data_IF_287986849008
#
_entry.id   IF_287986849008
#
_cell.length_a   1.000
_cell.length_b   1.000
_cell.length_c   1.000
_cell.angle_alpha   90.00
_cell.angle_beta   90.00
_cell.angle_gamma   90.00
#
_symmetry.space_group_name_H-M   'P 1'
#
loop_
_entity.id
_entity.type
_entity.pdbx_description
1 polymer ?
#
# COMPACT_ATOMS: atom_id res chain seq x y z
N UNK A 1 13.54 -13.30 -1.04
CA UNK A 1 12.27 -12.89 -0.44
C UNK A 1 10.81 -12.29 -1.47
N UNK A 2 11.55 -11.37 -2.47
CA UNK A 2 10.47 -10.84 -3.11
C UNK A 2 9.86 -11.38 -3.96
N UNK A 3 10.54 -12.50 -4.14
CA UNK A 3 9.78 -13.50 -5.81
C UNK A 3 9.40 -14.69 -4.77
N UNK A 4 8.87 -14.22 -3.44
CA UNK A 4 8.31 -15.78 -2.64
C UNK A 4 6.78 -15.05 -2.34
N UNK A 5 6.59 -13.59 -2.73
CA UNK A 5 5.45 -13.26 -2.50
C UNK A 5 4.29 -13.50 -3.19
N UNK A 6 4.88 -14.10 -4.65
CA UNK A 6 3.64 -15.25 -5.45
C UNK A 6 3.52 -15.93 -4.96
N UNK A 7 3.85 -17.13 -4.07
CA UNK A 7 3.40 -17.87 -3.81
C UNK A 7 2.36 -17.76 -2.10
N UNK A 8 2.27 -16.86 -1.85
CA UNK A 8 1.94 -16.18 -0.98
C UNK A 8 0.22 -16.44 -0.47
N UNK A 9 -0.14 -17.46 -0.02
CA UNK A 9 -1.59 -18.08 0.02
C UNK A 9 -2.02 -17.34 1.25
N UNK A 10 -2.97 -16.43 1.12
CA UNK A 10 -4.14 -16.01 2.41
C UNK A 10 -5.65 -16.58 2.51
N UNK A 11 -5.45 -16.93 3.47
CA UNK A 11 -6.61 -17.75 4.24
C UNK A 11 -7.45 -17.06 5.07
N UNK A 12 -9.17 -16.96 4.61
CA UNK A 12 -9.44 -16.24 6.02
C UNK A 12 -9.30 -17.97 7.29
N UNK A 13 -8.64 -17.45 8.39
CA UNK A 13 -8.47 -18.70 9.40
C UNK A 13 -9.74 -18.39 10.80
N UNK A 14 -10.32 -17.47 10.96
CA UNK A 14 -11.71 -17.63 11.63
C UNK A 14 -12.44 -15.73 11.31
N UNK A 15 -13.88 -16.06 11.21
CA UNK A 15 -14.22 -14.76 11.37
C UNK A 15 -15.27 -14.37 12.55
N UNK A 16 -16.11 -13.28 12.99
CA UNK A 16 -17.01 -12.76 14.40
C UNK A 16 -18.11 -11.97 13.86
N UNK A 17 -19.30 -12.33 13.71
CA UNK A 17 -20.15 -11.23 13.77
C UNK A 17 -20.65 -10.79 15.26
N UNK A 18 -20.15 -9.49 15.02
CA UNK A 18 -20.99 -9.01 16.69
C UNK A 18 -21.39 -8.00 16.65
N UNK A 19 -22.17 -7.53 17.56
CA UNK A 19 -23.44 -6.68 18.05
C UNK A 19 -24.52 -6.22 16.58
N UNK A 20 -24.86 -7.61 16.92
CA UNK A 20 -26.38 -8.03 15.79
C UNK A 20 -26.33 -7.82 14.68
N UNK A 21 -24.90 -7.53 14.08
CA UNK A 21 -24.58 -7.46 12.22
C UNK A 21 -23.79 -6.70 12.17
N UNK A 22 -24.05 -5.71 13.03
CA UNK A 22 -23.28 -4.04 13.43
C UNK A 22 -22.25 -4.09 12.90
N UNK A 23 -21.30 -5.28 13.48
CA UNK A 23 -19.41 -5.22 13.21
C UNK A 23 -19.22 -6.45 13.16
N UNK A 24 -18.38 -6.99 12.25
CA UNK A 24 -17.75 -8.21 11.27
C UNK A 24 -16.45 -7.88 11.54
N UNK A 25 -15.49 -8.84 12.46
CA UNK A 25 -14.23 -8.59 12.16
C UNK A 25 -13.85 -10.51 11.96
N UNK A 26 -12.77 -10.01 10.40
CA UNK A 26 -11.98 -11.17 10.10
C UNK A 26 -10.90 -11.63 10.06
N UNK A 27 -9.98 -12.74 10.93
CA UNK A 27 -8.87 -13.34 10.40
C UNK A 27 -8.52 -13.84 9.58
N UNK A 28 -7.43 -12.76 8.44
CA UNK A 28 -6.76 -13.49 7.50
C UNK A 28 -5.36 -14.21 7.88
N UNK A 29 -4.69 -15.51 7.57
CA UNK A 29 -2.84 -15.74 7.79
C UNK A 29 -2.75 -16.68 6.20
N UNK A 30 -1.59 -16.16 6.21
CA UNK A 30 -0.74 -17.11 5.10
C UNK A 30 0.91 -16.90 5.94
N UNK A 31 1.43 -17.72 4.90
CA UNK A 31 2.42 -18.30 5.03
C UNK A 31 3.33 -17.67 4.32
N UNK A 32 4.08 -16.62 4.58
CA UNK A 32 5.00 -15.54 3.88
C UNK A 32 5.99 -15.96 3.21
N UNK A 33 7.12 -16.78 4.11
CA UNK A 33 7.97 -17.31 3.56
C UNK A 33 7.94 -18.60 4.22
N UNK A 34 8.21 -19.51 3.18
CA UNK A 34 8.78 -20.78 3.80
C UNK A 34 9.97 -21.69 4.08
N UNK A 35 11.08 -20.76 3.94
CA UNK A 35 12.58 -21.46 4.17
C UNK A 35 13.37 -19.95 4.26
N UNK A 36 13.12 -19.25 5.98
CA UNK A 36 12.33 -19.78 6.88
C UNK A 36 11.34 -19.36 7.09
N UNK A 37 10.38 -20.38 7.35
CA UNK A 37 9.25 -19.80 7.71
C UNK A 37 9.07 -18.65 8.60
N UNK A 38 8.26 -18.25 7.76
CA UNK A 38 7.65 -16.62 8.22
C UNK A 38 6.36 -16.40 8.26
N UNK A 39 5.21 -15.97 8.90
CA UNK A 39 3.71 -15.74 8.97
C UNK A 39 3.37 -14.45 8.98
N UNK A 40 2.35 -14.09 8.31
CA UNK A 40 1.33 -12.93 8.35
C UNK A 40 0.08 -12.81 8.80
N UNK A 41 -0.36 -12.10 9.88
CA UNK A 41 -1.80 -12.15 9.51
C UNK A 41 -2.35 -10.56 9.37
N UNK A 42 -3.38 -10.35 9.29
CA UNK A 42 -4.35 -9.46 8.67
C UNK A 42 -5.81 -9.45 9.46
N UNK A 43 -6.27 -8.31 10.62
CA UNK A 43 -6.96 -8.32 10.90
C UNK A 43 -7.95 -7.22 10.17
N UNK A 44 -8.95 -8.01 10.23
CA UNK A 44 -10.05 -6.74 9.27
C UNK A 44 -11.35 -6.60 10.19
N UNK A 45 -11.52 -5.31 10.69
CA UNK A 45 -12.63 -5.14 11.41
C UNK A 45 -13.76 -4.13 10.93
N UNK A 46 -14.76 -4.44 10.47
CA UNK A 46 -15.44 -3.87 9.08
C UNK A 46 -16.78 -3.25 10.24
N UNK A 47 -17.26 -2.29 9.77
CA UNK A 47 -18.24 -1.51 10.55
C UNK A 47 -18.91 -0.69 9.57
N UNK A 48 -20.15 -0.40 9.79
CA UNK A 48 -20.99 0.98 9.11
C UNK A 48 -19.88 2.00 8.47
N UNK A 49 -18.83 2.26 9.64
CA UNK A 49 -18.45 3.48 9.08
C UNK A 49 -16.74 3.67 8.67
N UNK A 50 -16.90 2.32 8.36
CA UNK A 50 -15.37 2.22 7.67
C UNK A 50 -14.72 0.32 7.72
N UNK A 51 -13.34 -0.02 7.50
CA UNK A 51 -12.99 -0.83 8.25
C UNK A 51 -11.32 -0.71 8.71
N UNK A 52 -11.01 -1.01 10.02
CA UNK A 52 -9.93 -1.34 10.40
C UNK A 52 -9.31 -2.50 9.50
N UNK A 53 -7.95 -2.31 9.85
CA UNK A 53 -6.97 -3.23 9.25
C UNK A 53 -5.85 -3.33 10.03
N UNK A 54 -5.28 -4.50 10.88
CA UNK A 54 -4.43 -4.53 11.65
C UNK A 54 -3.32 -5.58 11.11
N UNK A 55 -1.81 -5.06 10.57
CA UNK A 55 -1.54 -6.33 9.91
C UNK A 55 -0.32 -6.88 10.88
N UNK A 56 -0.24 -7.87 11.27
CA UNK A 56 1.02 -8.37 12.11
C UNK A 56 1.76 -9.20 11.29
N UNK A 57 2.75 -9.25 11.54
CA UNK A 57 4.46 -9.90 10.88
C UNK A 57 4.70 -10.77 11.89
N UNK A 58 5.16 -11.66 11.54
CA UNK A 58 6.03 -12.76 12.89
C UNK A 58 7.16 -13.26 11.74
N UNK A 59 8.39 -12.50 11.96
CA UNK A 59 9.92 -12.72 11.41
C UNK A 59 10.38 -13.84 11.88
N UNK A 60 10.80 -14.72 10.93
CA UNK A 60 11.88 -15.35 11.54
C UNK A 60 13.48 -15.15 11.96
N UNK A 61 14.24 -15.11 12.87
CA UNK A 61 15.71 -14.59 12.99
C UNK A 61 16.43 -14.67 12.19
N UNK A 62 16.20 -16.32 11.58
CA UNK A 62 17.15 -16.57 10.45
C UNK A 62 16.90 -15.67 8.90
N UNK A 63 15.77 -14.86 9.05
CA UNK A 63 15.30 -14.06 7.69
C UNK A 63 16.74 -12.85 7.42
N UNK A 64 17.26 -12.67 6.24
CA UNK A 64 17.68 -11.34 6.36
C UNK A 64 16.60 -10.21 6.28
N UNK A 65 17.27 -9.26 6.34
CA UNK A 65 16.62 -7.68 6.42
C UNK A 65 15.63 -8.07 5.12
N UNK A 66 14.60 -7.42 6.15
CA UNK A 66 12.80 -7.78 4.94
C UNK A 66 13.31 -6.08 4.25
N UNK A 67 13.06 -6.00 3.12
CA UNK A 67 12.72 -4.32 2.62
C UNK A 67 11.87 -3.75 2.83
N UNK A 68 10.60 -4.41 2.85
CA UNK A 68 9.49 -4.48 2.95
C UNK A 68 8.01 -5.08 3.20
N UNK A 69 7.20 -4.72 4.09
CA UNK A 69 6.07 -4.99 4.26
C UNK A 69 4.93 -3.87 4.41
N UNK A 70 4.21 -4.62 3.82
CA UNK A 70 2.83 -3.63 3.45
C UNK A 70 1.39 -4.45 3.35
N UNK A 71 0.29 -3.41 2.52
CA UNK A 71 -0.91 -3.91 2.10
C UNK A 71 -1.09 -3.47 0.59
N UNK A 72 -1.07 -3.95 -0.29
CA UNK A 72 -1.70 -3.47 -1.33
C UNK A 72 -3.12 -3.44 -2.00
N UNK A 73 -3.86 -2.26 -2.25
CA UNK A 73 -5.03 -2.48 -2.81
C UNK A 73 -5.04 -1.73 -4.14
N UNK A 74 -5.81 -2.36 -4.82
CA UNK A 74 -6.38 -1.76 -6.43
C UNK A 74 -7.69 -1.47 -6.53
N UNK A 75 -7.42 -0.41 -6.62
CA UNK A 75 -8.76 0.85 -7.16
C UNK A 75 -9.23 1.08 -8.45
N UNK A 76 -10.62 1.57 -8.77
CA UNK A 76 -10.34 1.59 -9.98
C UNK A 76 -9.95 2.85 -11.00
N UNK A 77 -9.44 2.97 -12.06
CA UNK A 77 -8.65 4.33 -12.61
C UNK A 77 -8.93 5.45 -12.80
N UNK A 78 -10.10 5.49 -12.53
CA UNK A 78 -10.96 7.01 -12.16
C UNK A 78 -10.74 7.52 -10.62
N UNK A 79 -9.71 6.74 -10.02
CA UNK A 79 -9.17 7.13 -8.57
C UNK A 79 -8.26 8.11 -8.95
N UNK A 80 -8.27 9.21 -9.33
CA UNK A 80 -7.21 10.08 -9.80
C UNK A 80 -6.51 11.17 -8.74
N UNK A 81 -7.33 11.75 -8.08
CA UNK A 81 -7.23 13.47 -7.37
C UNK A 81 -6.98 12.43 -5.98
N UNK A 82 -5.31 12.72 -5.77
CA UNK A 82 -5.20 12.45 -4.15
C UNK A 82 -4.98 13.53 -3.34
N UNK A 83 -5.39 13.74 -2.27
CA UNK A 83 -5.09 14.46 -1.12
C UNK A 83 -4.84 14.30 -0.20
N UNK A 84 -3.61 14.35 0.80
CA UNK A 84 -2.36 13.60 1.51
C UNK A 84 -2.10 14.66 2.53
N UNK A 85 -1.82 13.95 3.90
CA UNK A 85 -1.29 14.49 5.31
C UNK A 85 0.43 13.80 5.31
N UNK A 86 1.31 14.41 4.55
CA UNK A 86 2.41 13.54 5.02
C UNK A 86 3.46 14.58 4.50
N UNK A 87 4.97 14.07 4.24
CA UNK A 87 6.06 14.72 3.54
C UNK A 87 5.74 14.68 2.47
N UNK A 88 6.20 15.51 1.81
CA UNK A 88 5.85 16.29 0.59
C UNK A 88 6.95 17.78 0.03
N UNK A 89 5.93 18.38 -0.81
CA UNK A 89 5.31 17.99 -2.07
C UNK A 89 6.18 16.15 -3.08
N UNK A 90 7.16 16.75 -3.09
CA UNK A 90 7.73 16.04 -3.91
C UNK A 90 8.34 14.45 -3.23
N UNK A 91 8.35 13.03 -4.37
CA UNK A 91 8.60 11.99 -3.65
C UNK A 91 9.88 11.89 -2.80
N UNK A 92 9.55 11.25 -1.78
CA UNK A 92 10.80 10.90 -0.88
C UNK A 92 10.80 9.75 -0.44
N UNK A 93 11.78 9.02 0.43
CA UNK A 93 11.62 7.61 0.73
C UNK A 93 12.48 7.83 2.21
N UNK A 94 12.73 7.00 3.55
CA UNK A 94 13.41 7.29 4.33
C UNK A 94 14.72 7.15 4.55
N UNK A 95 15.60 7.39 3.35
CA UNK A 95 17.16 7.53 3.37
C UNK A 95 17.22 8.51 2.25
N UNK A 96 15.89 9.16 2.02
CA UNK A 96 16.17 10.89 0.83
C UNK A 96 15.11 11.16 1.41
N UNK A 97 14.89 11.92 2.58
CA UNK A 97 13.33 12.39 3.18
C UNK A 97 14.10 13.94 3.43
N UNK A 98 15.23 14.45 3.27
CA UNK A 98 15.57 15.75 4.07
C UNK A 98 14.94 17.07 3.10
N UNK A 99 14.48 16.98 2.10
CA UNK A 99 14.10 17.97 1.45
C UNK A 99 12.82 18.40 1.03
N UNK A 100 11.94 17.34 2.01
CA UNK A 100 10.58 17.11 2.57
C UNK A 100 9.82 18.05 3.24
N UNK A 101 8.66 18.38 3.81
CA UNK A 101 8.25 18.73 5.05
C UNK A 101 6.44 18.22 5.23
N UNK A 102 6.70 18.23 6.27
CA UNK A 102 5.06 17.97 6.70
C UNK A 102 4.32 18.88 6.01
N UNK A 103 2.99 18.46 5.44
CA UNK A 103 2.03 19.35 4.86
C UNK A 103 0.91 18.24 4.25
N UNK A 104 -0.08 19.39 3.86
CA UNK A 104 -1.40 18.92 3.31
C UNK A 104 -1.20 19.18 2.05
N UNK A 105 -1.24 18.10 1.09
CA UNK A 105 -0.83 18.50 -0.46
C UNK A 105 -2.12 17.92 -1.15
N UNK A 106 -2.27 18.50 -2.22
CA UNK A 106 -3.02 17.70 -3.61
C UNK A 106 -2.61 17.55 -4.78
N UNK A 107 -2.50 16.64 -5.00
CA UNK A 107 -1.70 16.53 -6.17
C UNK A 107 -2.85 14.96 -7.06
N UNK A 108 -2.69 14.89 -8.40
CA UNK A 108 -2.91 13.77 -9.34
C UNK A 108 -2.17 12.27 -9.06
N UNK A 109 -2.70 11.11 -9.03
CA UNK A 109 -2.03 9.72 -9.44
C UNK A 109 -0.55 9.56 -10.37
N UNK A 110 -1.12 10.59 -11.49
CA UNK A 110 -0.27 10.60 -12.75
C UNK A 110 0.65 11.30 -12.72
N UNK A 111 0.81 12.84 -11.69
CA UNK A 111 1.90 13.31 -11.48
C UNK A 111 2.43 13.25 -10.10
N UNK A 112 2.12 11.66 -9.51
CA UNK A 112 3.31 11.11 -8.47
C UNK A 112 4.09 9.92 -9.62
N UNK A 113 3.86 10.29 -10.94
CA UNK A 113 4.85 8.95 -11.77
C UNK A 113 5.99 9.97 -12.39
N UNK A 114 7.11 9.34 -11.76
CA UNK A 114 8.58 10.01 -12.36
C UNK A 114 8.79 9.26 -14.01
N UNK A 115 8.88 9.52 -14.55
CA UNK A 115 9.63 9.07 -15.91
C UNK A 115 10.94 8.80 -16.19
N UNK A 116 11.64 8.27 -15.12
CA UNK A 116 12.96 7.91 -15.14
C UNK A 116 13.64 7.29 -16.29
N UNK A 117 14.78 7.06 -16.82
CA UNK A 117 15.50 6.52 -18.09
C UNK A 117 14.68 5.03 -18.25
N UNK A 118 14.57 4.33 -16.83
CA UNK A 118 14.38 3.50 -16.85
C UNK A 118 13.31 3.18 -15.72
N UNK A 119 12.03 2.62 -16.13
CA UNK A 119 10.91 2.90 -15.06
C UNK A 119 11.29 1.94 -13.91
N UNK A 120 10.95 2.10 -12.73
CA UNK A 120 11.29 1.65 -11.51
C UNK A 120 10.47 2.50 -10.90
N UNK A 121 10.76 1.82 -8.86
CA UNK A 121 9.73 2.88 -8.24
C UNK A 121 9.90 3.63 -8.53
N UNK A 122 8.67 4.71 -7.78
CA UNK A 122 8.79 6.07 -7.96
C UNK A 122 7.41 6.67 -7.02
N UNK A 123 7.28 8.09 -6.72
CA UNK A 123 6.32 8.45 -6.33
C UNK A 123 5.48 8.10 -4.78
N UNK A 124 7.40 7.64 -4.56
CA UNK A 124 6.57 7.24 -2.41
C UNK A 124 6.61 8.34 -1.85
N UNK A 125 5.63 8.49 -0.64
CA UNK A 125 5.36 9.61 0.34
C UNK A 125 5.98 8.94 1.54
N UNK A 126 6.60 9.63 2.66
CA UNK A 126 6.84 9.04 4.17
C UNK A 126 6.19 9.88 5.07
N UNK A 127 5.48 9.66 6.31
CA UNK A 127 5.17 10.52 7.24
C UNK A 127 3.63 10.44 7.05
N UNK A 128 2.99 9.57 6.19
CA UNK A 128 1.50 9.83 5.68
C UNK A 128 0.51 9.57 7.25
N UNK A 129 -0.34 10.62 7.16
CA UNK A 129 -0.84 10.47 8.60
C UNK A 129 -2.53 10.00 7.66
N UNK A 130 -2.85 10.41 6.71
CA UNK A 130 -3.95 10.12 6.22
C UNK A 130 -4.10 10.80 4.84
N UNK A 131 -4.55 9.70 3.91
CA UNK A 131 -4.87 9.88 2.51
C UNK A 131 -6.56 9.64 1.93
N UNK A 132 -6.79 10.94 0.66
CA UNK A 132 -8.22 10.64 0.35
C UNK A 132 -7.59 10.41 -1.30
N UNK A 133 -8.58 9.46 -1.66
CA UNK A 133 -8.54 9.23 -2.99
C UNK A 133 -9.62 9.71 -3.74
N UNK A 134 -10.01 10.48 -4.47
CA UNK A 134 -11.40 11.43 -5.50
C UNK A 134 -11.32 10.46 -6.49
N UNK A 135 -12.36 9.22 -6.68
CA UNK A 135 -13.03 8.77 -8.75
C UNK A 135 -13.78 10.01 -8.81
N UNK A 136 -14.46 9.54 -9.70
CA UNK A 136 -16.22 10.08 -10.06
C UNK A 136 -17.12 10.30 -9.63
N UNK A 137 -17.18 8.90 -8.97
CA UNK A 137 -18.34 8.95 -7.91
C UNK A 137 -18.09 8.23 -6.06
N UNK A 138 -16.86 7.71 -6.49
CA UNK A 138 -16.49 7.79 -4.68
C UNK A 138 -15.23 8.47 -4.40
N UNK A 139 -14.92 8.20 -2.89
CA UNK A 139 -14.03 8.66 -2.07
C UNK A 139 -13.50 7.07 -1.65
N UNK A 140 -12.16 7.23 -1.75
CA UNK A 140 -11.44 6.09 -0.77
C UNK A 140 -10.33 6.74 0.31
N UNK A 141 -10.72 6.75 1.89
CA UNK A 141 -10.02 7.18 2.47
C UNK A 141 -8.98 6.52 3.51
N UNK A 142 -7.76 6.65 3.68
CA UNK A 142 -6.93 5.69 4.39
C UNK A 142 -6.71 6.76 5.34
N UNK A 143 -6.58 6.02 7.07
CA UNK A 143 -6.11 6.87 8.00
C UNK A 143 -4.73 5.78 8.76
N UNK A 144 -3.56 6.15 9.42
CA UNK A 144 -2.64 5.59 9.55
C UNK A 144 -2.13 5.68 11.08
N UNK A 145 -2.08 4.37 11.45
CA UNK A 145 -1.61 4.99 13.17
C UNK A 145 -0.45 4.09 13.50
N UNK A 146 0.82 4.78 13.79
CA UNK A 146 0.61 6.39 13.74
C UNK A 146 0.85 6.99 12.69
N UNK A 147 1.50 6.96 11.34
CA UNK A 147 2.02 7.22 10.22
C UNK A 147 2.37 5.77 9.11
N UNK A 148 2.39 6.59 8.10
CA UNK A 148 2.61 5.20 7.02
C UNK A 148 3.41 5.86 5.96
N UNK A 149 3.95 5.04 4.83
CA UNK A 149 4.21 5.04 3.94
C UNK A 149 3.35 5.04 3.09
N UNK A 150 3.45 5.75 1.58
CA UNK A 150 2.38 5.89 0.58
C UNK A 150 3.04 5.91 -0.30
N UNK A 151 2.86 4.69 -1.25
CA UNK A 151 3.10 4.78 -2.58
C UNK A 151 1.48 4.65 -3.33
N UNK A 152 1.22 6.10 -4.32
CA UNK A 152 -0.12 5.20 -5.35
C UNK A 152 0.67 5.58 -6.40
N UNK A 153 0.29 4.64 -7.15
CA UNK A 153 0.47 4.52 -9.11
C UNK A 153 -0.38 3.82 -9.58
N UNK A 154 -0.78 4.33 -11.27
CA UNK A 154 -1.32 3.19 -11.62
C UNK A 154 -0.77 2.17 -12.67
N UNK A 155 0.17 1.53 -12.21
CA UNK A 155 0.74 -0.02 -12.22
C UNK A 155 1.32 -0.32 -10.77
N UNK A 156 1.27 -1.43 -11.30
CA UNK A 156 2.16 -2.24 -10.02
C UNK A 156 3.56 -2.46 -9.89
N UNK A 157 3.98 -2.11 -8.95
CA UNK A 157 5.70 -2.25 -8.92
C UNK A 157 6.39 -3.51 -9.98
N UNK A 158 5.95 -4.58 -9.77
CA UNK A 158 5.92 -5.81 -10.60
C UNK A 158 5.82 -5.24 -12.53
N UNK A 159 4.66 -3.99 -12.34
CA UNK A 159 4.40 -3.75 -14.01
C UNK A 159 5.53 -3.21 -14.32
N UNK A 160 5.83 -2.05 -13.51
CA UNK A 160 6.71 -1.26 -13.58
C UNK A 160 8.57 -1.67 -13.56
N UNK A 161 8.38 -2.85 -12.96
CA UNK A 161 10.19 -3.42 -12.94
C UNK A 161 10.11 -4.29 -14.35
N UNK A 162 9.34 -4.87 -14.82
CA UNK A 162 9.27 -5.70 -16.27
C UNK A 162 9.51 -4.71 -17.56
N UNK A 163 9.73 -3.53 -17.08
CA UNK A 163 9.66 -2.39 -17.72
C UNK A 163 10.49 -1.78 -18.26
N UNK A 164 11.35 -1.73 -19.86
CA UNK A 164 12.21 -0.96 -20.44
C UNK A 164 12.44 0.49 -20.35
N UNK A 165 11.14 0.75 -20.90
CA UNK A 165 10.82 2.25 -21.35
C UNK A 165 9.58 2.54 -20.92
N UNK A 166 9.32 3.96 -20.30
CA UNK A 166 8.29 4.32 -19.94
C UNK A 166 6.80 4.33 -20.83
N UNK A 167 7.31 4.63 -22.31
CA UNK A 167 6.41 4.22 -23.42
C UNK A 167 5.82 2.66 -23.64
N UNK A 168 6.56 1.81 -22.99
CA UNK A 168 5.99 0.66 -22.94
C UNK A 168 4.98 0.06 -22.17
N UNK A 169 5.39 1.10 -20.29
CA UNK A 169 3.89 0.60 -19.70
C UNK A 169 2.77 0.10 -20.16
N UNK A 170 2.34 -0.93 -19.23
CA UNK A 170 0.68 -1.08 -19.83
C UNK A 170 -0.36 0.17 -19.88
N UNK A 171 -1.46 0.03 -20.47
CA UNK A 171 -2.78 0.89 -20.35
C UNK A 171 -3.11 0.87 -19.00
N UNK A 172 -3.51 2.24 -18.56
CA UNK A 172 -3.73 2.18 -17.47
C UNK A 172 -5.03 1.71 -17.55
N UNK A 173 -5.09 0.75 -16.22
CA UNK A 173 -6.47 -0.21 -15.87
C UNK A 173 -7.21 0.05 -14.48
N UNK A 174 -6.27 0.75 -13.89
CA UNK A 174 -6.42 0.58 -12.22
C UNK A 174 -5.49 1.60 -11.61
N UNK A 175 -5.57 1.96 -10.01
CA UNK A 175 -4.99 3.08 -9.25
C UNK A 175 -4.60 2.04 -7.98
N UNK A 176 -3.48 1.77 -7.92
CA UNK A 176 -2.37 0.77 -7.30
C UNK A 176 -2.26 1.83 -6.09
N UNK A 177 -2.40 1.53 -4.68
CA UNK A 177 -2.62 2.07 -3.00
C UNK A 177 -1.70 1.08 -2.43
N UNK A 178 0.13 1.10 -2.22
CA UNK A 178 0.38 0.56 -1.35
C UNK A 178 0.79 1.30 -0.33
N UNK A 179 0.34 0.74 0.88
CA UNK A 179 0.60 1.15 1.69
C UNK A 179 1.58 0.31 2.73
N UNK A 180 3.02 0.96 3.30
CA UNK A 180 3.83 0.29 4.18
C UNK A 180 4.02 0.61 5.41
N UNK A 181 4.61 -0.19 5.99
CA UNK A 181 5.03 0.21 7.34
C UNK A 181 6.74 -0.04 7.91
N UNK A 182 7.30 0.72 8.47
CA UNK A 182 8.36 0.45 8.88
C UNK A 182 8.80 -0.18 9.93
#
# INVERSE_FOLDING_TARGET
>A
CIRDSNNTKWSIENYKILDGGKKVVVVSGATVCTQPECKGQVIYTITSKGMEVDMQFFPNDALPEIPEVGLLFELPPDFENLTYLGAGPEENYIDRCNATQIGLYNTTVTDLYTDYLKPQECGNRTGVRYATLVGQKKVFSLVAEPVMELNVSHWLPKEIENTWHGKDLPPVTKTCLLYTSD
#
